data_IF_090904755492
#
_entry.id   IF_090904755492
#
_cell.length_a   1.000
_cell.length_b   1.000
_cell.length_c   1.000
_cell.angle_alpha   90.00
_cell.angle_beta   90.00
_cell.angle_gamma   90.00
#
_symmetry.space_group_name_H-M   'P 1'
#
loop_
_entity.id
_entity.type
_entity.pdbx_description
1 polymer ?
#
# COMPACT_ATOMS: atom_id res chain seq x y z
N UNK A 1 53.35 -35.37 3.20
CA UNK A 1 52.71 -35.88 1.86
C UNK A 1 51.49 -35.48 2.28
N UNK A 2 50.80 -34.62 1.94
CA UNK A 2 50.12 -34.17 0.77
C UNK A 2 48.60 -34.99 0.39
N UNK A 3 47.04 -34.43 0.37
CA UNK A 3 46.26 -33.31 -0.07
C UNK A 3 45.17 -33.62 -0.02
N UNK A 4 43.98 -32.83 0.04
CA UNK A 4 42.95 -32.58 0.05
C UNK A 4 41.93 -32.77 -0.85
N UNK A 5 40.40 -32.56 -0.14
CA UNK A 5 39.21 -32.86 -0.67
C UNK A 5 38.20 -33.33 -0.10
N UNK A 6 37.03 -32.91 0.47
CA UNK A 6 36.65 -31.60 -0.79
C UNK A 6 35.17 -31.25 -0.13
N UNK A 7 35.06 -30.23 0.54
CA UNK A 7 33.56 -29.94 1.12
C UNK A 7 32.33 -30.06 0.47
N UNK A 8 31.22 -30.36 0.44
CA UNK A 8 30.05 -30.51 -0.22
C UNK A 8 28.66 -30.38 0.59
N UNK A 9 28.86 -28.78 0.93
CA UNK A 9 27.41 -28.24 1.83
C UNK A 9 26.80 -27.68 0.37
N UNK A 10 25.74 -29.24 0.66
CA UNK A 10 24.65 -28.90 -0.23
C UNK A 10 23.74 -27.38 0.35
N UNK A 11 23.97 -26.28 0.27
CA UNK A 11 23.09 -24.85 0.26
C UNK A 11 22.35 -25.59 -0.79
N UNK A 12 20.90 -26.26 -0.27
CA UNK A 12 19.13 -25.33 -0.46
C UNK A 12 19.37 -24.06 -0.79
N UNK A 13 19.36 -23.43 -1.92
CA UNK A 13 19.33 -22.27 -1.95
C UNK A 13 16.65 -22.09 -1.42
N UNK A 14 16.94 -21.58 -0.35
CA UNK A 14 15.60 -21.17 -0.48
C UNK A 14 15.30 -19.78 -1.46
N UNK A 15 14.15 -19.64 -1.80
CA UNK A 15 13.89 -18.71 -3.07
C UNK A 15 14.06 -17.31 -1.64
N UNK A 16 14.61 -16.68 -1.73
CA UNK A 16 14.50 -15.08 -0.94
C UNK A 16 13.23 -14.56 -1.50
N UNK A 17 11.97 -14.95 -0.58
CA UNK A 17 10.22 -14.59 -0.79
C UNK A 17 11.23 -12.96 -0.12
N UNK A 18 10.58 -11.78 -0.93
CA UNK A 18 10.47 -10.44 -0.39
C UNK A 18 10.32 -10.15 0.72
N UNK A 19 10.06 -9.52 2.07
CA UNK A 19 9.38 -9.36 3.77
C UNK A 19 8.09 -8.99 3.53
N UNK A 20 7.36 -9.01 2.31
CA UNK A 20 6.19 -8.85 1.97
C UNK A 20 5.45 -9.98 1.76
N UNK A 21 5.90 -10.70 1.61
CA UNK A 21 5.44 -11.86 1.01
C UNK A 21 4.80 -13.48 2.34
N UNK A 22 4.45 -12.85 3.23
CA UNK A 22 4.49 -13.57 4.86
C UNK A 22 3.47 -12.90 5.51
N UNK A 23 2.19 -12.07 4.99
CA UNK A 23 1.36 -11.98 5.73
C UNK A 23 -0.06 -12.46 4.83
N UNK A 24 -0.33 -13.44 4.08
CA UNK A 24 -1.20 -13.82 3.74
C UNK A 24 -1.91 -14.95 4.43
N UNK A 25 -2.92 -14.97 5.41
CA UNK A 25 -3.37 -15.77 5.69
C UNK A 25 -4.58 -15.37 6.76
N UNK A 26 -5.11 -14.60 6.66
CA UNK A 26 -6.57 -13.89 8.06
C UNK A 26 -7.14 -13.07 7.68
N UNK A 27 -7.59 -12.63 7.06
CA UNK A 27 -9.25 -11.63 7.14
C UNK A 27 -9.29 -12.11 5.06
N UNK A 28 -10.15 -13.53 5.72
CA UNK A 28 -11.26 -13.60 5.12
C UNK A 28 -12.57 -13.28 6.08
N UNK A 29 -12.76 -11.90 6.02
CA UNK A 29 -14.03 -11.30 6.40
C UNK A 29 -15.04 -10.44 5.30
N UNK A 30 -15.94 -11.25 4.95
CA UNK A 30 -17.06 -10.55 4.10
C UNK A 30 -17.81 -9.43 4.32
N UNK A 31 -17.73 -8.51 3.89
CA UNK A 31 -18.49 -8.21 2.32
C UNK A 31 -19.56 -8.48 2.41
N UNK A 32 -20.28 -6.90 3.23
CA UNK A 32 -21.79 -6.57 3.00
C UNK A 32 -21.47 -4.93 3.25
N UNK A 33 -22.95 -4.33 2.61
CA UNK A 33 -22.74 -2.95 2.34
C UNK A 33 -22.12 -2.26 3.60
N UNK A 34 -21.12 -1.42 2.95
CA UNK A 34 -20.94 0.08 3.44
C UNK A 34 -19.88 0.00 4.78
N UNK A 35 -18.73 -1.29 4.84
CA UNK A 35 -17.83 -1.28 5.73
C UNK A 35 -16.39 -0.41 5.29
N UNK A 36 -16.27 0.24 6.83
CA UNK A 36 -15.14 1.29 6.39
C UNK A 36 -14.22 0.57 6.30
N UNK A 37 -13.50 2.12 5.06
CA UNK A 37 -11.82 1.57 4.46
C UNK A 37 -10.72 0.78 5.03
N UNK A 38 -10.26 -0.23 4.57
CA UNK A 38 -9.13 -0.96 5.06
C UNK A 38 -8.02 -0.08 5.95
N UNK A 39 -8.40 0.49 7.00
CA UNK A 39 -7.67 1.32 7.67
C UNK A 39 -6.36 0.99 8.00
N UNK A 40 -6.10 -0.45 7.95
CA UNK A 40 -4.93 -1.14 8.07
C UNK A 40 -3.91 -0.72 6.64
N UNK A 41 -5.09 -1.33 5.78
CA UNK A 41 -4.35 -1.09 4.62
C UNK A 41 -3.55 0.35 3.86
N UNK A 42 -4.54 1.20 4.29
CA UNK A 42 -4.53 2.91 3.55
C UNK A 42 -3.43 3.13 4.46
N UNK A 43 -3.41 3.27 5.58
CA UNK A 43 -2.14 3.71 6.45
C UNK A 43 -0.76 3.15 6.36
N UNK A 44 -0.83 1.73 5.52
CA UNK A 44 0.37 0.97 5.62
C UNK A 44 1.01 2.15 4.35
N UNK A 45 -0.25 2.35 3.13
CA UNK A 45 0.20 2.33 1.86
C UNK A 45 0.92 3.83 2.40
N UNK A 46 0.23 5.06 2.89
CA UNK A 46 0.43 6.26 3.09
C UNK A 46 2.16 6.11 3.71
N UNK A 47 2.87 5.41 4.96
CA UNK A 47 3.56 5.44 5.54
C UNK A 47 4.93 5.08 4.47
N UNK A 48 4.17 4.07 3.39
CA UNK A 48 5.49 3.65 2.50
C UNK A 48 5.80 4.45 1.76
N UNK A 49 4.50 4.88 0.95
CA UNK A 49 4.53 5.97 0.06
C UNK A 49 5.69 7.23 0.65
N UNK A 50 5.61 7.93 1.93
CA UNK A 50 6.46 8.57 2.46
C UNK A 50 7.46 8.06 2.44
N UNK A 51 8.28 6.36 3.32
CA UNK A 51 9.49 6.51 3.82
C UNK A 51 10.07 5.20 2.53
N UNK A 52 9.40 4.86 1.85
CA UNK A 52 9.87 3.42 0.90
C UNK A 52 10.70 4.13 -0.30
N UNK A 53 12.33 4.38 -0.37
CA UNK A 53 12.74 4.70 -1.95
C UNK A 53 12.22 4.35 -2.65
N UNK A 54 11.87 5.24 -3.91
CA UNK A 54 11.93 4.71 -4.96
C UNK A 54 10.12 4.24 -4.93
N UNK A 55 9.55 3.67 -4.35
CA UNK A 55 7.90 3.46 -3.97
C UNK A 55 6.63 4.29 -4.72
N UNK A 56 7.12 6.05 -4.33
CA UNK A 56 6.22 6.89 -4.70
C UNK A 56 6.32 6.94 -6.16
N UNK A 57 7.82 6.77 -6.64
CA UNK A 57 7.69 6.90 -8.40
C UNK A 57 7.27 5.87 -8.67
N UNK A 58 7.30 4.81 -8.17
CA UNK A 58 6.81 3.42 -8.80
C UNK A 58 4.82 3.74 -9.06
N UNK A 59 4.46 4.67 -8.15
CA UNK A 59 3.38 4.88 -8.02
C UNK A 59 3.09 5.59 -9.26
N UNK A 60 4.13 6.42 -9.00
CA UNK A 60 3.88 8.04 -10.00
C UNK A 60 3.50 7.22 -11.40
N UNK A 61 4.28 6.39 -11.83
CA UNK A 61 4.02 5.73 -13.08
C UNK A 61 3.48 5.01 -13.14
N UNK A 62 2.85 4.22 -12.13
CA UNK A 62 2.06 2.81 -12.83
C UNK A 62 1.16 2.46 -11.03
N UNK A 63 0.11 2.99 -10.60
CA UNK A 63 -0.76 3.26 -9.41
C UNK A 63 -1.17 1.41 -9.17
N UNK A 64 -1.29 0.75 -10.25
CA UNK A 64 -2.06 -0.19 -10.36
C UNK A 64 -1.09 -1.85 -9.39
N UNK A 65 0.11 -2.18 -9.89
CA UNK A 65 0.97 -2.67 -9.30
C UNK A 65 1.27 -2.83 -7.96
N UNK A 66 1.48 -1.31 -7.36
CA UNK A 66 1.93 -0.96 -6.47
C UNK A 66 0.61 -1.24 -5.38
N UNK A 67 -0.44 -0.69 -5.39
CA UNK A 67 -1.78 -0.92 -4.84
C UNK A 67 -2.47 -2.43 -4.78
N UNK A 68 -1.74 -3.20 -5.68
CA UNK A 68 -2.02 -4.59 -5.74
C UNK A 68 -1.64 -5.10 -4.59
N UNK A 69 -0.46 -4.93 -3.96
CA UNK A 69 0.53 -5.28 -2.76
C UNK A 69 -0.15 -5.14 -1.41
N UNK A 70 -1.11 -3.99 -0.98
CA UNK A 70 -1.85 -3.88 -0.17
C UNK A 70 -3.16 -4.37 -0.17
N UNK A 71 -4.13 -4.98 1.60
CA UNK A 71 -5.03 -5.19 1.50
C UNK A 71 -5.96 -4.36 1.28
N UNK A 72 -6.46 -3.89 0.07
CA UNK A 72 -7.47 -2.68 -0.36
C UNK A 72 -8.06 -2.95 -0.80
N UNK A 73 -9.61 -3.04 -1.03
CA UNK A 73 -10.14 -3.47 -1.80
C UNK A 73 -10.37 -2.26 -3.48
N UNK A 74 -11.28 -3.25 -4.57
CA UNK A 74 -11.00 -2.31 -5.95
C UNK A 74 -11.64 -0.88 -5.66
N UNK A 75 -12.44 -0.29 -4.86
CA UNK A 75 -13.39 1.11 -4.62
C UNK A 75 -12.00 2.03 -4.26
N UNK A 76 -11.42 1.13 -2.91
CA UNK A 76 -9.97 1.79 -2.19
C UNK A 76 -9.06 2.24 -3.23
N UNK A 77 -8.70 0.84 -3.89
CA UNK A 77 -7.40 1.34 -4.92
C UNK A 77 -8.22 2.40 -6.29
N UNK A 78 -9.59 2.39 -6.23
CA UNK A 78 -9.37 3.37 -7.53
C UNK A 78 -9.64 4.38 -7.18
N UNK A 79 -10.13 5.18 -5.80
CA UNK A 79 -10.01 6.20 -4.90
C UNK A 79 -8.60 6.99 -4.69
N UNK A 80 -7.88 6.24 -4.15
CA UNK A 80 -6.07 6.37 -3.66
C UNK A 80 -5.58 6.42 -5.54
N UNK A 81 -5.91 5.61 -6.47
CA UNK A 81 -5.20 6.05 -7.52
C UNK A 81 -5.77 7.35 -8.24
N UNK A 82 -7.66 7.78 -8.01
CA UNK A 82 -7.83 9.18 -8.59
C UNK A 82 -7.31 10.27 -7.51
N UNK A 83 -6.81 9.85 -6.44
CA UNK A 83 -6.85 10.79 -4.96
C UNK A 83 -7.80 11.41 -4.83
N UNK A 84 -8.75 10.65 -4.85
CA UNK A 84 -10.41 10.98 -4.08
C UNK A 84 -10.40 10.88 -2.46
N UNK A 85 -9.50 12.31 -2.50
CA UNK A 85 -9.79 12.66 -0.86
C UNK A 85 -10.88 12.53 -0.08
N UNK A 86 -12.28 13.19 -0.79
CA UNK A 86 -13.54 13.12 0.08
C UNK A 86 -14.10 11.53 -0.14
N UNK A 87 -14.38 10.58 -0.81
CA UNK A 87 -14.70 9.35 -0.82
C UNK A 87 -13.98 8.66 0.47
N UNK A 88 -12.19 8.85 0.43
CA UNK A 88 -11.50 8.38 1.33
C UNK A 88 -12.07 8.61 3.02
N UNK A 89 -11.87 10.22 2.94
CA UNK A 89 -12.35 10.49 4.64
C UNK A 89 -13.84 10.29 4.34
N UNK A 90 -14.72 10.01 3.67
CA UNK A 90 -16.05 9.70 3.94
C UNK A 90 -16.55 7.89 4.13
N UNK A 91 -15.21 7.15 3.82
CA UNK A 91 -15.52 6.10 4.01
C UNK A 91 -14.50 5.68 5.22
N UNK A 92 -14.01 6.29 6.36
CA UNK A 92 -13.33 6.55 7.04
C UNK A 92 -11.96 6.24 7.19
N UNK A 93 -11.47 7.13 6.23
CA UNK A 93 -9.98 7.26 6.51
C UNK A 93 -9.17 8.56 7.44
N UNK A 94 -8.74 8.11 8.35
CA UNK A 94 -8.11 8.89 9.16
C UNK A 94 -7.82 10.52 8.81
N UNK A 95 -8.25 11.44 8.65
CA UNK A 95 -7.78 12.64 8.31
C UNK A 95 -6.36 13.07 8.51
N UNK A 96 -5.81 12.94 9.67
CA UNK A 96 -4.09 13.07 9.57
C UNK A 96 -3.31 12.25 8.17
N UNK A 97 -3.96 10.87 8.22
CA UNK A 97 -3.26 10.48 7.85
C UNK A 97 -3.54 10.58 5.98
N UNK A 98 -4.94 10.66 5.55
CA UNK A 98 -5.39 10.94 4.77
C UNK A 98 -4.70 12.44 4.08
N UNK A 99 -4.24 13.30 4.93
CA UNK A 99 -3.48 14.92 4.82
C UNK A 99 -2.08 14.41 4.29
N UNK A 100 -1.47 13.29 4.90
CA UNK A 100 -0.08 12.77 4.98
C UNK A 100 0.07 12.10 3.35
N UNK A 101 -0.84 11.24 3.14
CA UNK A 101 -1.23 10.42 1.64
C UNK A 101 -1.19 11.59 0.47
N UNK A 102 -2.43 12.54 0.89
CA UNK A 102 -2.49 13.78 -0.34
C UNK A 102 -1.20 14.39 -0.57
N UNK A 103 -0.92 15.00 0.29
CA UNK A 103 0.51 15.86 0.52
C UNK A 103 1.87 14.73 -0.43
N UNK A 104 2.11 13.32 -0.14
CA UNK A 104 3.12 12.92 -1.28
C UNK A 104 2.44 12.34 -2.44
N UNK A 105 1.76 12.70 -2.53
CA UNK A 105 0.63 12.02 -3.85
C UNK A 105 0.57 14.06 -4.38
N UNK A 106 1.41 14.76 -4.04
CA UNK A 106 0.98 15.99 -4.67
C UNK A 106 -0.26 16.99 -4.84
N UNK A 107 -1.28 16.60 -4.01
CA UNK A 107 -2.26 17.19 -3.77
C UNK A 107 -2.11 18.36 -2.57
N UNK A 108 -2.24 19.63 -3.03
CA UNK A 108 -2.23 20.26 -2.16
C UNK A 108 -3.51 20.53 -1.06
N UNK A 109 -2.66 20.85 0.14
CA UNK A 109 -4.23 21.02 1.11
C UNK A 109 -5.62 21.71 1.08
N UNK A 110 -5.54 22.96 0.11
CA UNK A 110 -6.68 23.41 0.15
C UNK A 110 -7.95 22.73 -1.36
N UNK A 111 -6.90 21.53 -2.04
CA UNK A 111 -7.69 21.01 -2.91
C UNK A 111 -8.38 19.80 -2.32
N UNK A 112 -7.77 18.79 -1.43
CA UNK A 112 -8.20 18.37 -0.92
C UNK A 112 -9.61 18.17 0.02
N UNK A 113 -10.52 19.38 0.38
CA UNK A 113 -11.84 19.28 0.73
C UNK A 113 -12.75 20.12 -0.34
N UNK A 114 -12.03 20.90 -1.49
CA UNK A 114 -12.58 21.19 -2.52
C UNK A 114 -14.18 20.68 -2.97
N UNK A 115 -13.47 19.71 -3.00
CA UNK A 115 -14.57 18.14 -3.69
C UNK A 115 -15.79 17.97 -3.06
N UNK A 116 -15.32 18.05 -1.65
CA UNK A 116 -16.58 17.69 -0.57
C UNK A 116 -17.41 18.75 -0.16
N UNK A 117 -17.55 19.93 -0.64
CA UNK A 117 -18.62 21.16 -0.28
C UNK A 117 -19.28 21.03 -1.71
N UNK A 118 -19.28 20.35 -2.51
CA UNK A 118 -20.11 20.77 -3.87
C UNK A 118 -20.94 19.44 -4.58
N UNK A 119 -22.14 19.51 -3.30
CA UNK A 119 -23.31 18.96 -3.94
C UNK A 119 -24.51 18.77 -3.30
#
# INVERSE_FOLDING_TARGET
MADRGGRGRRTRTRPRLPPHARLDGRHRHQRLRGDPVSIVGLNRLARNLEHEPGLLEAFRADPAPVLADYPLTGEERRAVAAKDAAWLLAHGMNPVALRNLMVVLGVAHQDMYASADGA
#
